data_IF_695895650057
#
_entry.id   IF_695895650057
#
_cell.length_a   1.000
_cell.length_b   1.000
_cell.length_c   1.000
_cell.angle_alpha   90.00
_cell.angle_beta   90.00
_cell.angle_gamma   90.00
#
_symmetry.space_group_name_H-M   'P 1'
#
loop_
_entity.id
_entity.type
_entity.pdbx_description
1 polymer ?
#
# COMPACT_ATOMS: atom_id res chain seq x y z
N UNK A 1 -1.44 -25.43 20.89
CA UNK A 1 -2.82 -25.44 19.93
C UNK A 1 -2.82 -23.98 19.02
N UNK A 2 -1.67 -24.15 17.70
CA UNK A 2 -1.39 -22.89 17.24
C UNK A 2 -2.68 -22.55 16.55
N UNK A 3 -3.37 -21.34 16.54
CA UNK A 3 -3.56 -19.98 16.02
C UNK A 3 -3.84 -19.94 14.82
N UNK A 4 -5.05 -21.23 13.95
CA UNK A 4 -5.59 -20.98 12.64
C UNK A 4 -5.12 -19.26 12.39
N UNK A 5 -4.20 -18.49 11.66
CA UNK A 5 -3.86 -17.36 11.35
C UNK A 5 -4.93 -17.22 10.41
N UNK A 6 -5.89 -17.10 10.40
CA UNK A 6 -7.33 -16.83 9.01
C UNK A 6 -6.35 -15.92 8.13
N UNK A 7 -6.04 -16.66 7.03
CA UNK A 7 -5.11 -15.91 5.93
C UNK A 7 -5.72 -14.70 5.42
N UNK A 8 -5.29 -13.48 5.29
CA UNK A 8 -6.48 -12.69 5.21
C UNK A 8 -6.68 -12.79 3.24
N UNK A 9 -7.97 -12.70 2.91
CA UNK A 9 -8.35 -13.24 1.68
C UNK A 9 -7.69 -11.80 0.81
N UNK A 10 -7.93 -10.87 1.25
CA UNK A 10 -6.90 -9.82 0.18
C UNK A 10 -5.53 -10.62 0.00
N UNK A 11 -4.62 -11.19 0.75
CA UNK A 11 -3.23 -11.36 0.39
C UNK A 11 -3.11 -12.43 -0.78
N UNK A 12 -1.87 -12.10 -1.64
CA UNK A 12 -1.53 -12.60 -2.74
C UNK A 12 -2.68 -12.10 -3.64
N UNK A 13 -3.58 -10.99 -3.98
CA UNK A 13 -4.27 -10.21 -4.55
C UNK A 13 -3.42 -9.11 -5.39
N UNK A 14 -3.61 -9.50 -6.96
CA UNK A 14 -2.58 -8.77 -7.99
C UNK A 14 -3.74 -7.60 -7.93
N UNK A 15 -3.14 -6.25 -8.04
CA UNK A 15 -3.73 -4.88 -7.62
C UNK A 15 -2.75 -4.28 -8.95
N UNK A 16 -3.88 -2.97 -9.02
CA UNK A 16 -2.90 -1.64 -9.45
C UNK A 16 -3.61 -0.50 -8.73
N UNK A 17 -2.51 -0.25 -8.49
CA UNK A 17 -2.37 1.05 -7.71
C UNK A 17 -1.86 2.47 -8.24
N UNK A 18 -2.72 3.91 -8.49
CA UNK A 18 -2.48 4.54 -9.05
C UNK A 18 -2.61 5.87 -7.69
N UNK A 19 -1.96 6.68 -7.83
CA UNK A 19 -1.24 8.12 -7.19
C UNK A 19 -1.94 9.11 -7.73
N UNK A 20 -3.00 9.69 -7.00
CA UNK A 20 -3.63 10.82 -7.53
C UNK A 20 -3.23 12.10 -6.90
N UNK A 21 -2.76 12.06 -6.08
CA UNK A 21 -1.79 12.97 -5.01
C UNK A 21 -0.67 12.90 -4.44
N UNK A 22 0.78 13.04 -4.69
CA UNK A 22 1.94 13.14 -3.97
C UNK A 22 2.81 14.32 -3.34
N UNK A 23 2.14 15.29 -4.03
CA UNK A 23 2.90 17.31 -4.34
C UNK A 23 3.70 16.95 -5.34
N UNK A 24 3.82 16.14 -6.55
CA UNK A 24 4.39 16.27 -7.59
C UNK A 24 3.37 16.69 -8.54
N UNK A 25 3.81 17.48 -9.32
CA UNK A 25 3.31 17.47 -10.62
C UNK A 25 3.02 16.46 -11.17
N UNK A 26 4.03 15.32 -11.75
CA UNK A 26 3.99 14.46 -12.53
C UNK A 26 4.26 13.42 -11.62
N UNK A 27 2.76 12.28 -10.81
CA UNK A 27 3.17 11.46 -9.89
C UNK A 27 3.55 10.56 -10.77
N UNK A 28 4.68 9.61 -10.36
CA UNK A 28 5.29 8.31 -10.94
C UNK A 28 4.25 7.57 -11.30
N UNK A 29 4.15 7.17 -13.11
CA UNK A 29 2.97 5.46 -12.97
C UNK A 29 3.44 4.12 -11.94
N UNK A 30 2.41 3.42 -11.55
CA UNK A 30 3.29 2.47 -10.82
C UNK A 30 2.71 1.15 -11.12
N UNK A 31 3.62 0.21 -11.65
CA UNK A 31 3.04 -1.27 -12.15
C UNK A 31 2.34 -1.63 -11.37
N UNK A 32 1.58 -2.92 -11.81
CA UNK A 32 0.84 -3.65 -10.56
C UNK A 32 1.96 -4.39 -9.61
N UNK A 33 0.96 -4.45 -8.53
CA UNK A 33 1.42 -4.80 -7.18
C UNK A 33 1.02 -6.22 -7.07
N UNK A 34 1.29 -6.74 -5.79
CA UNK A 34 0.63 -7.57 -5.37
C UNK A 34 0.64 -7.51 -3.11
N UNK A 35 -0.53 -7.89 -3.01
CA UNK A 35 -0.91 -7.48 -1.32
C UNK A 35 0.24 -9.22 -0.38
N UNK A 36 1.39 -8.73 -0.32
CA UNK A 36 1.76 -9.76 0.55
C UNK A 36 1.48 -9.57 2.10
N UNK A 37 0.84 -9.19 2.53
CA UNK A 37 0.15 -9.35 4.04
C UNK A 37 -0.45 -7.87 4.37
N UNK A 38 -1.27 -8.10 5.52
CA UNK A 38 -1.35 -7.59 6.71
C UNK A 38 -0.86 -7.47 7.91
N UNK A 39 -0.24 -5.77 7.88
CA UNK A 39 -0.07 -5.66 9.48
C UNK A 39 -0.70 -4.64 10.41
N UNK A 40 -0.19 -4.72 11.53
CA UNK A 40 -1.17 -4.19 12.54
C UNK A 40 -0.97 -2.64 12.42
N UNK A 41 -1.28 -1.96 12.93
CA UNK A 41 -1.16 -0.71 13.50
C UNK A 41 -1.32 -0.18 15.07
N UNK A 42 -0.67 0.10 15.72
CA UNK A 42 -0.34 0.27 17.74
C UNK A 42 -2.44 1.29 18.09
N UNK A 43 -2.54 1.97 17.12
CA UNK A 43 -4.03 3.05 16.77
C UNK A 43 -5.27 1.72 16.52
N UNK A 44 -5.05 0.41 16.05
CA UNK A 44 -6.39 0.06 15.87
C UNK A 44 -6.65 -0.36 14.60
N UNK A 45 -5.91 0.04 13.73
CA UNK A 45 -5.99 0.38 12.18
C UNK A 45 -4.99 -0.84 11.88
N UNK A 46 -4.97 -0.81 10.44
CA UNK A 46 -3.92 -2.08 9.88
C UNK A 46 -3.74 -1.34 8.77
N UNK A 47 -2.11 -1.60 7.79
CA UNK A 47 -1.85 -1.68 6.68
C UNK A 47 -1.65 -2.50 5.83
N UNK A 48 -1.28 -2.61 4.49
CA UNK A 48 -1.06 -3.96 3.59
C UNK A 48 0.53 -3.72 3.06
N UNK A 49 1.14 -4.41 3.15
CA UNK A 49 2.46 -4.58 2.66
C UNK A 49 1.97 -4.66 0.91
N UNK A 50 2.47 -4.32 0.13
CA UNK A 50 2.46 -4.43 -1.57
C UNK A 50 3.85 -4.53 -1.89
N UNK A 51 3.85 -5.29 -3.17
CA UNK A 51 4.89 -5.45 -4.03
C UNK A 51 4.73 -5.02 -5.29
N UNK A 52 5.16 -3.87 -5.81
CA UNK A 52 5.43 -3.66 -7.43
C UNK A 52 5.73 -4.88 -8.10
N UNK A 53 5.61 -4.66 -9.15
CA UNK A 53 6.08 -6.02 -10.51
C UNK A 53 7.59 -5.64 -10.00
N UNK A 54 7.58 -4.75 -10.58
CA UNK A 54 8.69 -3.42 -10.93
C UNK A 54 9.06 -2.78 -9.99
N UNK A 55 10.35 -2.24 -9.88
CA UNK A 55 10.45 -1.02 -9.00
C UNK A 55 10.41 -0.40 -9.91
N UNK A 56 10.15 1.47 -9.14
CA UNK A 56 10.04 2.20 -10.20
C UNK A 56 11.24 3.77 -9.37
N UNK A 57 11.64 4.18 -10.53
CA UNK A 57 12.22 5.45 -9.88
C UNK A 57 11.20 6.50 -9.63
N UNK A 58 11.35 7.21 -8.96
CA UNK A 58 10.37 8.58 -7.93
C UNK A 58 11.42 9.65 -7.40
N UNK A 59 10.93 10.77 -7.50
CA UNK A 59 11.58 11.97 -6.75
C UNK A 59 10.92 12.36 -5.90
N UNK A 60 11.62 12.44 -4.67
CA UNK A 60 10.48 13.06 -3.75
C UNK A 60 10.44 14.59 -4.02
N UNK A 61 9.06 15.26 -3.68
CA UNK A 61 8.97 16.16 -3.34
C UNK A 61 9.06 17.02 -2.65
N UNK A 62 9.49 16.85 -1.79
CA UNK A 62 10.01 17.70 -0.47
C UNK A 62 11.00 17.86 -0.32
N UNK A 63 12.05 16.41 -0.61
CA UNK A 63 13.45 16.73 -0.78
C UNK A 63 14.30 16.91 -1.82
N UNK A 64 13.66 16.67 -3.03
CA UNK A 64 14.32 16.13 -3.94
C UNK A 64 15.33 14.71 -4.38
N UNK A 65 14.75 14.23 -3.32
CA UNK A 65 15.66 13.30 -3.47
C UNK A 65 15.45 11.77 -4.19
N UNK A 66 16.04 11.16 -4.98
CA UNK A 66 15.43 9.90 -5.76
C UNK A 66 15.56 8.63 -5.00
N UNK A 67 14.36 8.33 -4.97
CA UNK A 67 14.00 6.67 -4.48
C UNK A 67 13.84 5.72 -5.17
N UNK A 68 14.61 4.88 -5.55
CA UNK A 68 13.60 2.99 -5.86
C UNK A 68 12.84 2.40 -5.25
N UNK A 69 11.08 2.69 -5.51
CA UNK A 69 9.70 2.09 -4.53
C UNK A 69 10.22 0.83 -5.37
N UNK A 70 10.09 -0.26 -4.58
CA UNK A 70 9.77 -1.57 -4.79
C UNK A 70 8.37 -2.26 -4.14
N UNK A 71 8.46 -1.92 -2.87
CA UNK A 71 7.46 -1.83 -1.68
C UNK A 71 6.66 -0.82 -0.96
N UNK A 72 5.44 -0.57 -0.96
CA UNK A 72 4.51 -0.06 -0.70
C UNK A 72 3.81 -0.09 0.69
N UNK A 73 3.54 0.65 1.21
CA UNK A 73 2.33 0.40 2.59
C UNK A 73 0.94 1.26 1.80
N UNK A 74 0.24 0.25 1.99
CA UNK A 74 -1.26 1.00 1.40
C UNK A 74 -2.53 0.85 2.43
N UNK A 75 -3.49 1.83 2.95
CA UNK A 75 -4.23 1.28 3.78
C UNK A 75 -5.80 1.98 3.24
N UNK A 76 -7.12 2.05 3.94
CA UNK A 76 -8.12 2.87 3.43
C UNK A 76 -7.95 4.14 4.11
N UNK A 77 -8.61 5.29 2.60
CA UNK A 77 -8.19 6.74 3.48
C UNK A 77 -9.35 7.30 4.62
N UNK A 78 -10.44 6.44 4.93
CA UNK A 78 -12.00 6.63 5.82
C UNK A 78 -11.67 5.83 6.60
N UNK A 79 -11.59 6.47 8.23
CA UNK A 79 -11.61 5.74 9.17
C UNK A 79 -12.58 4.70 8.76
N UNK A 80 -12.19 3.30 9.27
CA UNK A 80 -13.55 1.92 9.35
C UNK A 80 -13.82 1.74 7.79
N UNK A 81 -12.86 2.02 6.43
CA UNK A 81 -12.98 2.26 5.10
C UNK A 81 -12.13 0.40 5.44
N UNK A 82 -12.16 0.04 4.43
CA UNK A 82 -12.16 -1.65 4.21
C UNK A 82 -11.33 -1.92 2.78
N UNK A 83 -10.17 -2.82 2.36
CA UNK A 83 -10.16 -2.92 1.07
C UNK A 83 -10.67 -4.50 0.48
N UNK A 84 -11.67 -5.52 1.42
CA UNK A 84 -12.85 -5.93 1.24
C UNK A 84 -13.21 -5.93 -0.40
N UNK A 85 -13.93 -4.50 -0.68
CA UNK A 85 -14.67 -4.53 -1.62
C UNK A 85 -13.91 -5.02 -3.08
N UNK A 86 -12.28 -5.39 -3.25
CA UNK A 86 -11.69 -5.89 -4.10
C UNK A 86 -12.22 -6.92 -4.47
N UNK A 87 -12.08 -8.06 -3.46
CA UNK A 87 -12.57 -9.24 -3.48
C UNK A 87 -13.47 -10.01 -3.95
N UNK A 88 -14.41 -8.84 -3.86
CA UNK A 88 -15.45 -8.83 -5.80
C UNK A 88 -15.01 -9.17 -6.74
N UNK A 89 -14.00 -8.85 -7.24
CA UNK A 89 -13.18 -9.28 -8.37
C UNK A 89 -13.58 -8.17 -9.91
N UNK A 90 -14.38 -7.31 -9.31
CA UNK A 90 -14.99 -6.18 -10.26
C UNK A 90 -14.09 -5.35 -10.05
N UNK A 91 -12.97 -4.89 -11.68
CA UNK A 91 -12.60 -4.10 -12.44
C UNK A 91 -12.86 -3.08 -12.39
N UNK A 92 -14.31 -2.16 -12.04
CA UNK A 92 -14.49 -0.74 -11.88
C UNK A 92 -14.83 -0.22 -10.27
N UNK A 93 -14.53 -1.68 -9.37
CA UNK A 93 -14.23 -0.91 -8.10
C UNK A 93 -13.11 -0.45 -7.90
N UNK A 94 -12.87 1.11 -7.27
CA UNK A 94 -12.06 1.31 -6.87
C UNK A 94 -12.00 2.05 -5.31
N UNK A 95 -11.06 1.39 -4.74
CA UNK A 95 -10.70 1.55 -3.08
C UNK A 95 -9.87 2.97 -2.90
N UNK A 96 -10.51 4.05 -2.16
CA UNK A 96 -9.54 5.33 -1.84
C UNK A 96 -8.52 4.77 -1.03
N UNK A 97 -7.42 4.69 -1.18
CA UNK A 97 -5.80 4.21 -0.18
C UNK A 97 -5.25 5.61 -0.06
N UNK A 98 -4.68 5.53 1.45
CA UNK A 98 -3.37 6.11 1.62
C UNK A 98 -2.15 5.26 1.31
N UNK A 99 -0.87 5.72 1.15
CA UNK A 99 -0.07 4.99 0.20
C UNK A 99 1.46 5.97 1.09
N UNK A 100 2.32 4.73 1.25
CA UNK A 100 3.70 5.37 1.90
C UNK A 100 4.69 4.44 1.76
N UNK A 101 5.39 5.25 1.49
CA UNK A 101 7.27 4.07 1.39
C UNK A 101 7.89 3.28 2.17
N UNK A 102 8.70 2.63 2.29
CA UNK A 102 8.65 1.39 3.26
C UNK A 102 10.24 1.38 4.14
N UNK A 103 10.73 2.49 3.30
CA UNK A 103 11.93 2.81 3.26
C UNK A 103 12.48 3.05 5.17
N UNK A 104 13.52 1.95 5.60
CA UNK A 104 13.40 2.23 7.07
C UNK A 104 12.59 0.90 8.01
N UNK A 105 11.88 0.76 7.36
CA UNK A 105 10.72 -0.38 8.30
C UNK A 105 11.31 -1.72 8.00
N UNK A 106 12.09 -2.21 9.36
CA UNK A 106 12.26 -3.93 9.15
C UNK A 106 11.43 -4.99 8.62
N UNK A 107 11.51 -5.38 7.53
CA UNK A 107 10.40 -5.82 6.62
C UNK A 107 9.45 -6.62 7.72
N UNK A 108 9.91 -7.38 9.12
CA UNK A 108 9.55 -8.69 9.23
C UNK A 108 8.82 -8.23 10.59
N UNK A 109 8.74 -7.42 11.20
CA UNK A 109 7.87 -6.65 12.16
C UNK A 109 6.19 -6.78 11.79
N UNK A 110 5.57 -7.88 12.66
CA UNK A 110 4.22 -7.56 12.30
C UNK A 110 2.93 -6.21 12.80
N UNK A 111 4.39 -5.33 13.43
CA UNK A 111 3.50 -4.07 13.85
C UNK A 111 4.01 -3.12 13.39
N UNK A 112 3.52 -2.13 12.37
CA UNK A 112 3.94 -0.85 12.01
C UNK A 112 4.31 0.26 12.19
N UNK A 113 5.35 0.94 12.96
CA UNK A 113 5.24 2.60 13.81
C UNK A 113 5.24 3.25 12.55
N UNK A 114 3.93 3.91 12.63
CA UNK A 114 3.29 5.02 11.78
C UNK A 114 4.08 6.40 11.74
N UNK A 115 5.27 6.61 13.02
CA UNK A 115 6.41 7.46 12.71
C UNK A 115 7.62 7.56 12.02
N UNK A 116 7.53 6.43 11.40
CA UNK A 116 8.76 5.73 11.03
C UNK A 116 8.41 5.98 9.18
N UNK A 117 7.12 6.40 8.94
CA UNK A 117 6.42 6.86 7.34
C UNK A 117 7.34 8.27 6.89
N UNK A 118 7.72 8.15 6.35
CA UNK A 118 8.62 9.18 5.38
C UNK A 118 7.73 9.52 4.26
N UNK A 119 6.97 9.11 3.34
CA UNK A 119 6.24 9.55 2.50
C UNK A 119 4.94 9.32 2.96
N UNK A 120 4.02 10.13 2.46
CA UNK A 120 2.34 10.02 2.15
C UNK A 120 1.67 11.01 0.33
N UNK A 121 1.31 9.64 -0.09
CA UNK A 121 0.31 9.67 -1.04
C UNK A 121 -1.12 9.54 -0.70
N UNK A 122 -2.02 10.00 -1.36
CA UNK A 122 -3.19 9.24 -1.88
C UNK A 122 -3.52 8.70 -3.65
N UNK A 123 -4.07 7.72 -3.40
CA UNK A 123 -4.91 7.28 -4.52
C UNK A 123 -5.61 6.03 -4.34
N UNK A 124 -6.22 5.46 -5.11
CA UNK A 124 -7.20 4.20 -5.46
C UNK A 124 -6.20 2.90 -5.96
N UNK A 125 -7.03 2.27 -5.52
CA UNK A 125 -6.29 0.79 -5.85
C UNK A 125 -7.88 -0.22 -6.23
N UNK A 126 -7.94 -0.73 -7.33
CA UNK A 126 -8.37 -1.75 -7.75
C UNK A 126 -7.77 -2.79 -8.26
N UNK A 127 -8.71 -4.15 -8.50
CA UNK A 127 -8.19 -5.60 -8.87
C UNK A 127 -7.46 -5.37 -10.49
N UNK A 128 -6.06 -5.63 -10.73
CA UNK A 128 -5.29 -6.15 -11.65
C UNK A 128 -5.73 -7.17 -12.51
N UNK A 129 -6.18 -6.99 -13.53
CA UNK A 129 -7.15 -7.79 -14.92
C UNK A 129 -6.54 -8.69 -15.16
#
# INVERSE_FOLDING_TARGET
>A
MASVESRNPLVGLRISLIIEEDGTPTPPELPRATILRRMGNPHGGYYFLIRLDQPVKSVRAKTGEEWTILNLLIWPSFQGGSLEPLLKGDKRIEVPVGISNVMGIESDSPILDPSKLVYFARGVVRIAG
#
